data_IF_429837918099
#
_entry.id   IF_429837918099
#
_cell.length_a   1.000
_cell.length_b   1.000
_cell.length_c   1.000
_cell.angle_alpha   90.00
_cell.angle_beta   90.00
_cell.angle_gamma   90.00
#
_symmetry.space_group_name_H-M   'P 1'
#
loop_
_entity.id
_entity.type
_entity.pdbx_description
1 polymer ?
#
# COMPACT_ATOMS: atom_id res chain seq x y z
N UNK A 1 2.36 -3.77 -40.38
CA UNK A 1 1.29 -3.66 -39.29
C UNK A 1 0.29 -2.90 -39.41
N UNK A 2 -0.91 -3.25 -39.25
CA UNK A 2 -2.44 -2.61 -39.13
C UNK A 2 -2.44 -2.32 -37.88
N UNK A 3 -2.50 -1.28 -37.85
CA UNK A 3 -3.15 -0.70 -35.95
C UNK A 3 -4.41 -0.83 -36.20
N UNK A 4 -5.21 -1.89 -35.15
CA UNK A 4 -6.30 -1.81 -35.15
C UNK A 4 -6.80 -0.76 -34.24
N UNK A 5 -7.74 0.26 -34.60
CA UNK A 5 -8.38 1.29 -33.40
C UNK A 5 -9.53 0.49 -32.66
N UNK A 6 -9.30 0.05 -31.79
CA UNK A 6 -9.88 -0.39 -31.20
C UNK A 6 -11.20 0.67 -30.19
N UNK A 7 -12.32 1.23 -31.01
CA UNK A 7 -13.60 2.20 -30.63
C UNK A 7 -14.06 1.44 -29.78
N UNK A 8 -13.23 2.28 -28.32
CA UNK A 8 -14.72 2.19 -27.24
C UNK A 8 -15.16 3.47 -27.17
N UNK A 9 -16.66 2.20 -26.85
CA UNK A 9 -18.29 3.01 -26.43
C UNK A 9 -17.87 3.31 -25.36
N UNK A 10 -18.30 4.37 -25.16
CA UNK A 10 -18.32 4.95 -23.70
C UNK A 10 -20.19 4.75 -23.49
N UNK A 11 -20.33 3.56 -22.86
CA UNK A 11 -21.59 3.14 -22.12
C UNK A 11 -22.17 3.76 -21.01
N UNK A 12 -23.12 4.44 -20.94
CA UNK A 12 -23.62 5.42 -20.11
C UNK A 12 -24.26 4.47 -19.50
N UNK A 13 -23.75 3.61 -17.53
CA UNK A 13 -24.01 3.42 -16.71
C UNK A 13 -25.39 4.14 -16.08
N UNK A 14 -25.16 5.05 -16.40
CA UNK A 14 -26.24 5.59 -15.28
C UNK A 14 -27.66 5.99 -15.50
N UNK A 15 -28.14 4.62 -16.13
CA UNK A 15 -29.73 4.51 -16.33
C UNK A 15 -29.86 2.85 -16.24
N UNK A 16 -29.14 2.07 -15.64
CA UNK A 16 -29.31 0.59 -15.46
C UNK A 16 -30.01 0.41 -14.37
N UNK A 17 -29.95 1.35 -13.26
CA UNK A 17 -30.65 0.90 -11.60
C UNK A 17 -31.84 1.06 -11.80
N UNK A 18 -33.04 1.30 -12.62
CA UNK A 18 -34.19 1.38 -12.75
C UNK A 18 -34.74 0.20 -13.40
N UNK A 19 -34.38 -0.83 -14.18
CA UNK A 19 -34.89 -2.08 -14.68
C UNK A 19 -34.17 -3.10 -13.83
N UNK A 20 -32.91 -3.36 -13.20
CA UNK A 20 -33.09 -4.79 -12.42
C UNK A 20 -34.16 -5.06 -11.12
N UNK A 21 -34.33 -6.14 -12.27
CA UNK A 21 -35.25 -7.13 -11.28
C UNK A 21 -34.83 -8.50 -11.23
N UNK A 22 -34.53 -8.83 -9.68
CA UNK A 22 -34.35 -9.84 -8.37
C UNK A 22 -35.19 -11.15 -8.93
N UNK A 23 -34.42 -12.16 -9.02
CA UNK A 23 -35.28 -13.59 -8.45
C UNK A 23 -35.32 -13.87 -7.40
N UNK A 24 -36.34 -15.00 -6.87
CA UNK A 24 -36.74 -15.56 -5.74
C UNK A 24 -35.04 -16.07 -4.70
N UNK A 25 -34.03 -16.61 -6.00
CA UNK A 25 -33.19 -17.22 -5.48
C UNK A 25 -32.09 -15.92 -4.93
N UNK A 26 -32.42 -14.99 -5.81
CA UNK A 26 -30.91 -13.74 -5.54
C UNK A 26 -31.44 -13.08 -4.71
N UNK A 27 -32.86 -12.62 -4.33
CA UNK A 27 -33.13 -12.17 -3.50
C UNK A 27 -33.10 -13.17 -1.55
N UNK A 28 -33.04 -14.37 -1.89
CA UNK A 28 -32.75 -15.02 -0.61
C UNK A 28 -31.12 -15.03 -0.01
N UNK A 29 -30.54 -15.15 -1.58
CA UNK A 29 -28.73 -14.73 -0.82
C UNK A 29 -28.74 -13.24 -0.77
N UNK A 30 -29.09 -12.40 -1.14
CA UNK A 30 -28.94 -10.70 -0.67
C UNK A 30 -29.48 -11.05 0.94
N UNK A 31 -30.65 -11.49 1.30
CA UNK A 31 -31.30 -11.24 2.82
C UNK A 31 -30.11 -12.23 3.62
N UNK A 32 -29.72 -13.42 2.94
CA UNK A 32 -29.29 -14.67 3.81
C UNK A 32 -30.75 -15.15 4.68
N UNK A 33 -31.23 -15.81 3.52
CA UNK A 33 -32.66 -16.09 4.41
C UNK A 33 -32.86 -17.91 3.25
N UNK A 34 -33.46 -18.75 3.29
CA UNK A 34 -34.00 -19.79 2.24
C UNK A 34 -35.15 -18.98 1.75
N UNK A 35 -35.25 -19.34 -0.06
CA UNK A 35 -36.40 -19.11 -0.62
C UNK A 35 -37.79 -19.18 -0.18
N UNK A 36 -37.61 -20.20 0.32
CA UNK A 36 -39.19 -20.59 1.69
C UNK A 36 -39.55 -19.40 2.44
N UNK A 37 -39.19 -19.18 3.24
CA UNK A 37 -39.05 -17.59 4.07
C UNK A 37 -38.96 -16.76 3.06
N UNK A 38 -38.53 -16.50 2.03
CA UNK A 38 -38.96 -15.29 1.26
C UNK A 38 -40.25 -15.43 0.86
N UNK A 39 -40.55 -16.33 0.19
CA UNK A 39 -41.71 -16.93 -0.24
C UNK A 39 -43.15 -16.33 0.74
N UNK A 40 -42.86 -17.23 1.74
CA UNK A 40 -43.73 -17.60 3.21
C UNK A 40 -44.15 -15.63 3.25
N UNK A 41 -42.91 -15.05 3.61
CA UNK A 41 -42.98 -13.12 3.70
C UNK A 41 -43.55 -12.85 2.79
N UNK A 42 -43.56 -12.85 1.44
CA UNK A 42 -44.59 -12.54 0.60
C UNK A 42 -45.75 -12.87 0.63
N UNK A 43 -46.20 -13.44 1.02
CA UNK A 43 -47.50 -14.22 1.45
C UNK A 43 -48.33 -13.84 2.41
N UNK A 44 -47.29 -13.61 3.59
CA UNK A 44 -47.90 -12.76 4.64
C UNK A 44 -48.20 -11.16 4.76
N UNK A 45 -47.41 -11.15 4.24
CA UNK A 45 -47.19 -9.55 3.55
C UNK A 45 -47.68 -9.05 2.90
N UNK A 46 -48.59 -9.48 1.74
CA UNK A 46 -48.83 -9.41 0.34
C UNK A 46 -49.59 -7.69 0.43
N UNK A 47 -50.14 -7.46 1.56
CA UNK A 47 -50.88 -6.03 1.51
C UNK A 47 -50.30 -4.68 1.73
N UNK A 48 -48.72 -5.31 1.62
CA UNK A 48 -47.74 -4.20 2.33
C UNK A 48 -46.66 -4.33 1.14
N UNK A 49 -46.11 -5.23 0.74
CA UNK A 49 -45.21 -5.83 -0.20
C UNK A 49 -45.48 -6.47 -1.77
N UNK A 50 -45.67 -5.08 -2.30
CA UNK A 50 -46.19 -5.57 -3.66
C UNK A 50 -45.44 -6.00 -4.68
N UNK A 51 -45.44 -7.28 -4.87
CA UNK A 51 -44.44 -8.20 -5.92
C UNK A 51 -44.71 -7.99 -7.44
N UNK A 52 -44.05 -8.04 -8.41
CA UNK A 52 -44.58 -8.53 -9.35
C UNK A 52 -44.49 -9.84 -10.17
N UNK A 53 -45.07 -10.63 -11.17
CA UNK A 53 -45.02 -11.97 -11.04
C UNK A 53 -44.85 -12.42 -12.64
N UNK A 54 -44.19 -13.13 -13.18
CA UNK A 54 -43.72 -13.69 -14.59
C UNK A 54 -44.00 -15.09 -14.40
N UNK A 55 -45.87 -15.37 -14.80
CA UNK A 55 -46.01 -16.58 -14.66
C UNK A 55 -45.93 -17.16 -12.96
N UNK A 56 -44.80 -17.80 -13.12
CA UNK A 56 -44.80 -18.88 -11.57
C UNK A 56 -43.73 -18.30 -10.96
N UNK A 57 -42.90 -17.01 -11.06
CA UNK A 57 -41.68 -16.52 -10.58
C UNK A 57 -42.34 -14.97 -10.15
N UNK A 58 -41.41 -14.83 -8.76
CA UNK A 58 -41.45 -13.82 -8.69
C UNK A 58 -40.65 -12.80 -8.91
N UNK A 59 -40.64 -11.44 -9.46
CA UNK A 59 -39.94 -10.45 -9.89
C UNK A 59 -39.84 -9.71 -9.13
N UNK A 60 -38.43 -9.17 -8.06
CA UNK A 60 -38.47 -8.32 -6.92
C UNK A 60 -37.26 -7.50 -7.76
N UNK A 61 -38.31 -5.97 -7.09
CA UNK A 61 -37.47 -4.69 -7.58
C UNK A 61 -36.06 -3.98 -6.23
N UNK A 62 -35.41 -3.45 -5.92
CA UNK A 62 -34.36 -3.23 -5.06
C UNK A 62 -35.76 -2.75 -3.99
N UNK A 63 -36.45 -2.19 -3.73
CA UNK A 63 -37.86 -1.08 -2.89
C UNK A 63 -38.04 -2.66 -2.45
N UNK A 64 -38.63 -3.64 -3.34
CA UNK A 64 -39.53 -4.97 -2.59
C UNK A 64 -38.36 -5.66 -1.59
N UNK A 65 -36.63 -5.55 -2.01
CA UNK A 65 -35.96 -5.98 -1.40
C UNK A 65 -35.76 -5.67 -0.02
N UNK A 66 -35.76 -4.21 0.36
CA UNK A 66 -35.69 -2.98 1.60
C UNK A 66 -36.76 -3.65 2.24
N UNK A 67 -37.93 -3.75 1.71
CA UNK A 67 -39.06 -3.94 2.50
C UNK A 67 -39.05 -5.23 3.14
N UNK A 68 -38.41 -6.20 2.21
CA UNK A 68 -38.62 -7.72 3.15
C UNK A 68 -36.94 -7.69 3.89
N UNK A 69 -36.16 -6.79 4.19
CA UNK A 69 -35.01 -6.81 4.92
C UNK A 69 -35.67 -5.49 6.24
N UNK A 70 -36.59 -5.19 6.45
CA UNK A 70 -37.59 -4.47 7.05
C UNK A 70 -38.39 -5.54 7.63
N UNK A 71 -38.86 -6.42 7.04
CA UNK A 71 -39.87 -7.46 7.90
C UNK A 71 -38.70 -8.44 8.45
N UNK A 72 -37.60 -8.65 7.77
CA UNK A 72 -36.43 -9.81 8.12
C UNK A 72 -36.27 -9.05 10.09
N UNK A 73 -35.84 -7.82 9.83
CA UNK A 73 -35.67 -7.34 11.07
C UNK A 73 -36.72 -7.29 12.38
N UNK A 74 -38.07 -7.03 12.27
CA UNK A 74 -39.50 -7.60 12.83
C UNK A 74 -39.31 -8.91 13.25
N UNK A 75 -39.28 -9.63 12.42
CA UNK A 75 -39.23 -11.02 12.62
C UNK A 75 -38.21 -11.66 13.68
N UNK A 76 -36.97 -11.01 13.16
CA UNK A 76 -35.85 -11.70 13.27
C UNK A 76 -34.78 -11.07 14.80
N UNK A 77 -35.05 -9.69 14.34
CA UNK A 77 -33.97 -8.85 15.52
C UNK A 77 -35.02 -8.74 16.89
N UNK A 78 -36.24 -8.13 15.99
CA UNK A 78 -37.38 -7.79 17.52
C UNK A 78 -38.12 -8.76 17.77
N UNK A 79 -38.19 -10.04 17.35
CA UNK A 79 -39.07 -11.12 17.54
C UNK A 79 -40.57 -10.99 17.96
N UNK A 80 -40.49 -10.68 16.46
CA UNK A 80 -42.03 -9.99 16.58
C UNK A 80 -43.18 -11.31 15.85
N UNK A 81 -44.30 -11.60 16.41
CA UNK A 81 -44.72 -12.50 15.27
C UNK A 81 -45.47 -11.82 14.72
N UNK A 82 -45.35 -12.76 13.31
CA UNK A 82 -46.23 -12.09 11.94
C UNK A 82 -47.43 -11.13 12.39
N UNK A 83 -48.34 -11.11 13.17
CA UNK A 83 -49.54 -10.10 13.38
C UNK A 83 -49.29 -9.42 14.12
N UNK A 84 -48.19 -9.22 14.71
CA UNK A 84 -47.10 -8.24 15.54
C UNK A 84 -46.86 -7.30 14.38
N UNK A 85 -45.76 -7.91 13.38
CA UNK A 85 -45.55 -7.29 12.51
C UNK A 85 -46.30 -6.34 11.31
N UNK A 86 -47.01 -7.03 10.94
CA UNK A 86 -47.97 -6.14 10.27
C UNK A 86 -49.26 -5.27 10.46
N UNK A 87 -48.55 -5.37 12.25
CA UNK A 87 -49.75 -4.32 12.38
C UNK A 87 -48.84 -2.96 12.64
N UNK A 88 -47.41 -3.05 12.48
CA UNK A 88 -46.22 -2.41 12.43
C UNK A 88 -46.46 -1.50 11.05
N UNK A 89 -46.19 -2.37 10.33
CA UNK A 89 -46.48 -2.28 8.84
C UNK A 89 -47.61 -0.96 8.59
N UNK A 90 -48.57 -1.39 8.74
CA UNK A 90 -50.26 -0.87 8.94
C UNK A 90 -49.51 0.52 9.81
N UNK A 91 -49.09 0.63 10.84
CA UNK A 91 -49.04 1.73 11.40
C UNK A 91 -47.83 3.26 10.77
N UNK A 92 -47.08 2.38 10.20
CA UNK A 92 -45.59 3.03 9.28
C UNK A 92 -46.31 3.86 7.77
N UNK A 93 -47.71 2.91 7.49
CA UNK A 93 -48.07 3.31 6.34
C UNK A 93 -48.88 4.21 6.39
N UNK A 94 -49.72 4.50 7.54
CA UNK A 94 -50.82 5.44 8.36
C UNK A 94 -50.17 6.34 9.05
N UNK A 95 -49.43 6.62 9.19
CA UNK A 95 -48.22 7.93 9.35
C UNK A 95 -46.85 7.90 9.42
N UNK A 96 -46.60 8.07 7.89
CA UNK A 96 -45.66 8.28 7.20
C UNK A 96 -44.24 8.88 8.13
N UNK A 97 -44.71 9.87 8.98
CA UNK A 97 -43.61 10.86 10.05
C UNK A 97 -44.07 10.95 11.42
N UNK A 98 -43.41 9.80 12.19
CA UNK A 98 -43.16 9.72 13.17
C UNK A 98 -42.31 8.62 13.76
N UNK A 99 -40.85 9.16 13.83
CA UNK A 99 -40.38 8.06 14.81
C UNK A 99 -41.24 7.34 16.01
N UNK A 100 -41.00 5.70 15.70
CA UNK A 100 -41.38 4.77 16.80
C UNK A 100 -41.19 5.25 18.37
N UNK A 101 -42.73 5.28 19.38
CA UNK A 101 -43.06 5.21 20.55
C UNK A 101 -44.11 4.56 20.69
N UNK A 102 -45.17 3.80 20.59
CA UNK A 102 -46.27 3.42 21.20
C UNK A 102 -46.02 3.17 22.56
N UNK A 103 -46.65 4.58 23.05
CA UNK A 103 -47.10 3.99 25.07
C UNK A 103 -48.87 3.68 24.63
N UNK A 104 -49.02 3.01 25.08
CA UNK A 104 -50.39 2.66 25.51
C UNK A 104 -50.93 3.64 26.28
N UNK A 105 -52.32 4.29 26.27
CA UNK A 105 -53.19 4.95 27.26
C UNK A 105 -54.29 5.23 26.85
N UNK A 106 -55.43 4.88 26.74
CA UNK A 106 -56.82 5.22 27.05
C UNK A 106 -57.20 6.09 27.36
N UNK A 107 -58.03 7.41 26.77
CA UNK A 107 -58.78 8.35 27.62
C UNK A 107 -58.94 8.60 28.67
N UNK A 108 -58.39 10.16 28.83
CA UNK A 108 -58.79 11.35 29.95
C UNK A 108 -58.37 12.48 29.79
N UNK A 109 -59.73 13.17 29.95
CA UNK A 109 -59.83 14.95 30.00
C UNK A 109 -58.94 16.15 30.18
N UNK A 110 -59.18 17.02 29.47
CA UNK A 110 -58.91 18.30 28.55
C UNK A 110 -57.79 18.58 29.31
N UNK A 111 -57.27 18.79 30.77
CA UNK A 111 -56.48 19.60 32.13
C UNK A 111 -55.12 18.79 31.52
N UNK A 112 -55.01 17.24 31.37
CA UNK A 112 -54.06 16.13 31.34
C UNK A 112 -53.20 16.28 29.60
N UNK A 113 -54.73 16.62 28.85
CA UNK A 113 -53.55 17.27 27.36
C UNK A 113 -52.86 18.87 27.25
N UNK A 114 -52.66 19.23 28.55
CA UNK A 114 -52.37 20.42 28.42
C UNK A 114 -51.11 20.47 29.38
N UNK A 115 -51.05 19.42 30.49
CA UNK A 115 -49.89 19.32 31.13
C UNK A 115 -49.21 17.77 30.03
N UNK A 116 -49.65 17.35 29.57
CA UNK A 116 -48.83 16.14 28.08
C UNK A 116 -48.13 17.05 27.17
N UNK A 117 -48.71 17.87 26.45
CA UNK A 117 -48.39 19.25 25.84
C UNK A 117 -46.92 19.45 26.27
N UNK A 118 -47.24 20.08 27.43
CA UNK A 118 -45.86 21.01 27.98
C UNK A 118 -44.40 19.61 28.58
N UNK A 119 -45.37 18.55 29.03
CA UNK A 119 -44.22 17.69 28.84
C UNK A 119 -43.57 16.94 27.17
N UNK A 120 -44.48 17.16 26.57
CA UNK A 120 -43.55 17.04 25.18
C UNK A 120 -42.46 17.75 24.99
N UNK A 121 -42.88 19.36 25.05
CA UNK A 121 -42.26 20.20 24.41
C UNK A 121 -40.44 20.31 25.32
N UNK A 122 -40.92 19.74 26.83
CA UNK A 122 -39.32 19.56 27.57
C UNK A 122 -38.86 18.07 26.89
N UNK A 123 -39.83 17.42 26.45
CA UNK A 123 -38.67 16.23 25.96
C UNK A 123 -38.21 16.21 24.86
N UNK A 124 -38.92 17.01 24.11
CA UNK A 124 -38.06 17.44 22.61
C UNK A 124 -36.70 18.41 22.86
N UNK A 125 -37.17 19.26 23.98
CA UNK A 125 -36.11 20.28 24.39
C UNK A 125 -34.94 19.28 24.83
N UNK A 126 -34.92 18.54 25.58
CA UNK A 126 -34.01 17.30 26.29
C UNK A 126 -33.47 16.86 24.82
N UNK A 127 -34.43 16.27 24.27
CA UNK A 127 -33.91 15.11 22.95
C UNK A 127 -32.85 16.18 22.18
N UNK A 128 -32.78 17.29 21.98
CA UNK A 128 -32.36 18.46 21.09
C UNK A 128 -30.97 18.59 22.23
N UNK A 129 -30.94 19.00 23.23
CA UNK A 129 -29.84 19.56 24.23
C UNK A 129 -28.80 18.10 24.03
N UNK A 130 -29.59 16.79 23.92
CA UNK A 130 -28.91 15.49 24.14
C UNK A 130 -28.16 14.99 23.14
N UNK A 131 -29.15 15.08 21.57
CA UNK A 131 -27.99 15.39 20.45
C UNK A 131 -27.11 16.00 20.19
N UNK A 132 -27.34 17.24 20.70
CA UNK A 132 -26.29 18.25 20.59
C UNK A 132 -24.59 18.25 21.25
N UNK A 133 -25.29 17.69 22.88
CA UNK A 133 -23.84 17.14 23.68
C UNK A 133 -23.39 15.59 23.07
N UNK A 134 -23.90 15.05 22.06
CA UNK A 134 -23.53 13.69 22.00
C UNK A 134 -22.87 14.47 20.72
N UNK A 135 -23.16 15.15 19.99
CA UNK A 135 -22.34 15.46 18.51
C UNK A 135 -21.18 16.00 18.72
N UNK A 136 -21.27 17.30 20.10
CA UNK A 136 -19.94 17.97 21.05
C UNK A 136 -19.13 16.75 20.77
N UNK A 137 -19.67 15.99 21.67
CA UNK A 137 -18.83 14.78 22.25
C UNK A 137 -18.10 14.17 21.18
N UNK A 138 -18.53 13.34 20.20
CA UNK A 138 -17.85 12.60 19.02
C UNK A 138 -17.19 13.73 18.28
N UNK A 139 -17.55 14.79 18.41
CA UNK A 139 -16.45 15.65 17.55
C UNK A 139 -14.97 15.91 18.21
N UNK A 140 -15.47 16.28 19.44
CA UNK A 140 -13.84 16.06 20.07
C UNK A 140 -13.32 14.99 20.42
N UNK A 141 -14.15 13.77 20.29
CA UNK A 141 -13.56 12.52 20.68
C UNK A 141 -12.18 11.57 19.05
N UNK A 142 -13.13 12.56 17.87
CA UNK A 142 -12.54 12.81 16.85
C UNK A 142 -11.47 12.74 16.82
N UNK A 143 -11.40 14.65 16.76
CA UNK A 143 -10.78 15.75 16.37
C UNK A 143 -8.98 15.49 17.58
N UNK A 144 -9.26 14.58 18.98
CA UNK A 144 -8.50 14.27 19.86
C UNK A 144 -7.83 13.11 19.19
N UNK A 145 -8.62 11.98 19.03
CA UNK A 145 -7.94 10.60 18.29
C UNK A 145 -7.50 10.97 16.92
N UNK A 146 -7.65 11.81 16.43
CA UNK A 146 -6.89 12.01 14.70
C UNK A 146 -5.59 13.30 14.95
N UNK A 147 -5.79 14.10 16.06
CA UNK A 147 -4.66 14.68 16.62
C UNK A 147 -3.26 14.12 17.04
N UNK A 148 -3.93 12.80 17.85
CA UNK A 148 -3.16 12.13 18.37
C UNK A 148 -2.00 10.60 17.32
N UNK A 149 -2.97 10.26 16.59
CA UNK A 149 -2.54 9.42 15.31
C UNK A 149 -1.56 10.37 14.87
N UNK A 150 -1.82 11.43 14.66
CA UNK A 150 -1.56 12.56 13.33
C UNK A 150 0.38 12.52 13.80
N UNK A 151 0.21 12.93 15.23
CA UNK A 151 1.32 13.11 16.34
C UNK A 151 2.21 11.75 15.98
N UNK A 152 1.35 11.21 16.27
CA UNK A 152 2.42 9.09 17.00
C UNK A 152 2.87 9.29 14.94
N UNK A 153 2.34 9.22 13.92
CA UNK A 153 2.75 9.25 12.72
C UNK A 153 3.96 10.20 12.37
N UNK A 154 3.68 11.53 12.73
CA UNK A 154 4.97 12.06 12.40
C UNK A 154 6.26 11.87 13.14
N UNK A 155 6.29 11.58 14.31
CA UNK A 155 6.98 11.51 15.32
C UNK A 155 8.09 9.73 14.66
N UNK A 156 6.70 9.03 14.10
CA UNK A 156 7.77 7.28 13.76
C UNK A 156 8.47 8.12 12.37
N UNK A 157 7.65 8.66 11.32
CA UNK A 157 8.21 9.35 10.30
C UNK A 157 9.43 10.34 10.47
N UNK A 158 9.69 10.77 11.40
CA UNK A 158 11.04 11.66 12.32
C UNK A 158 11.92 10.62 12.34
N UNK A 159 11.55 9.38 13.13
CA UNK A 159 12.46 8.43 13.58
C UNK A 159 13.19 7.79 12.36
N UNK A 160 12.33 7.15 11.86
CA UNK A 160 12.66 6.00 10.00
C UNK A 160 13.46 7.09 9.50
N UNK A 161 13.65 8.32 9.12
CA UNK A 161 14.26 9.38 8.20
C UNK A 161 15.83 9.95 9.24
N UNK A 162 16.18 9.16 10.28
CA UNK A 162 17.26 9.62 11.46
C UNK A 162 17.45 7.90 10.74
N UNK A 163 16.89 7.00 11.28
CA UNK A 163 17.49 5.96 11.12
C UNK A 163 17.99 5.20 9.93
N UNK A 164 17.41 6.10 8.60
CA UNK A 164 17.91 5.75 7.50
C UNK A 164 18.96 6.53 7.10
N UNK A 165 18.74 7.83 8.02
CA UNK A 165 19.89 8.64 7.47
C UNK A 165 21.50 8.21 8.12
N UNK A 166 21.39 7.63 9.41
CA UNK A 166 22.23 6.58 9.88
C UNK A 166 22.97 5.61 9.38
N UNK A 167 22.29 4.89 8.75
CA UNK A 167 22.30 3.45 8.21
C UNK A 167 23.18 4.07 6.64
N UNK A 168 22.63 4.91 5.95
CA UNK A 168 23.02 5.34 4.86
C UNK A 168 24.78 5.85 5.37
N UNK A 169 24.76 6.50 6.13
CA UNK A 169 26.09 7.01 6.45
C UNK A 169 27.02 5.90 6.87
N UNK A 170 26.68 5.27 7.79
CA UNK A 170 27.42 3.91 8.42
C UNK A 170 27.95 3.18 6.84
N UNK A 171 26.92 2.83 6.42
CA UNK A 171 27.37 1.82 5.40
C UNK A 171 28.13 2.63 4.05
N UNK A 172 27.98 4.01 3.76
CA UNK A 172 28.70 4.26 2.59
C UNK A 172 30.00 4.54 3.25
N UNK A 173 30.68 4.97 4.34
CA UNK A 173 31.71 4.72 5.25
C UNK A 173 32.64 3.68 5.41
N UNK A 174 31.86 2.62 5.30
CA UNK A 174 32.52 1.54 5.30
C UNK A 174 32.80 1.09 3.80
N UNK A 175 32.03 1.20 2.97
CA UNK A 175 32.38 0.56 1.69
C UNK A 175 33.34 1.85 1.30
N UNK A 176 33.41 3.44 1.24
CA UNK A 176 34.46 4.16 1.08
C UNK A 176 36.01 3.68 1.66
N UNK A 177 35.81 3.51 2.76
CA UNK A 177 37.19 3.21 3.76
C UNK A 177 37.56 1.53 3.30
N UNK A 178 36.80 0.64 2.53
CA UNK A 178 37.41 -0.59 2.61
C UNK A 178 37.70 -0.66 0.96
N UNK A 179 37.10 0.15 -0.14
CA UNK A 179 37.53 1.04 -1.03
C UNK A 179 38.78 1.89 -1.28
N UNK A 180 38.89 2.56 -0.19
CA UNK A 180 40.45 3.24 -0.45
C UNK A 180 41.89 2.67 0.02
N UNK A 181 41.30 1.41 1.65
CA UNK A 181 42.25 0.19 1.62
C UNK A 181 42.70 -0.43 0.73
N UNK A 182 41.54 -1.07 -0.19
CA UNK A 182 41.87 -1.75 -1.17
C UNK A 182 43.15 -1.25 -2.60
N UNK A 183 42.59 0.35 -2.69
CA UNK A 183 43.10 1.12 -3.72
C UNK A 183 44.83 1.28 -3.12
N UNK A 184 44.93 1.45 -1.79
CA UNK A 184 46.37 2.21 -1.21
C UNK A 184 46.99 0.60 -1.23
N UNK A 185 46.02 -0.40 -1.17
CA UNK A 185 47.06 -2.05 -1.17
C UNK A 185 47.52 -2.09 -2.60
N UNK A 186 46.75 -2.34 -3.29
CA UNK A 186 47.05 -1.90 -4.64
C UNK A 186 48.27 -1.05 -5.43
N UNK A 187 48.21 0.33 -5.23
CA UNK A 187 49.11 1.19 -5.15
C UNK A 187 50.42 1.02 -4.68
N UNK A 188 50.42 0.26 -3.57
CA UNK A 188 51.67 0.28 -2.34
C UNK A 188 51.86 -0.89 -3.20
N UNK A 189 51.73 -2.54 -4.28
CA UNK A 189 51.71 -3.36 -4.49
C UNK A 189 52.24 -3.08 -5.69
N UNK A 190 51.86 -1.96 -6.66
CA UNK A 190 52.22 -1.70 -7.73
C UNK A 190 53.60 -0.85 -7.82
N UNK A 191 53.72 -0.28 -6.80
CA UNK A 191 54.96 0.94 -6.48
C UNK A 191 56.07 -0.22 -6.22
N UNK A 192 56.12 -1.47 -5.11
CA UNK A 192 57.12 -2.20 -5.08
C UNK A 192 57.13 -3.21 -6.11
N UNK A 193 56.28 -3.58 -7.43
CA UNK A 193 56.76 -4.06 -8.10
C UNK A 193 57.35 -3.73 -9.51
N UNK A 194 57.08 -2.27 -9.37
CA UNK A 194 57.88 -1.38 -10.60
C UNK A 194 58.83 -1.00 -10.06
N UNK A 195 59.59 -0.28 -8.64
CA UNK A 195 60.54 -0.55 -7.91
C UNK A 195 61.67 -1.83 -8.16
N UNK A 196 60.84 -3.06 -8.20
CA UNK A 196 62.16 -4.37 -8.63
C UNK A 196 62.52 -4.24 -9.83
N UNK A 197 61.17 -3.72 -10.94
CA UNK A 197 61.70 -3.94 -12.31
C UNK A 197 63.12 -2.68 -12.59
N UNK A 198 62.74 -1.90 -12.21
CA UNK A 198 63.72 -0.86 -11.73
C UNK A 198 65.22 -0.98 -11.34
N UNK A 199 65.23 -2.17 -10.25
CA UNK A 199 66.45 -2.37 -10.13
C UNK A 199 67.04 -3.30 -10.62
N UNK A 200 66.15 -4.28 -11.31
CA UNK A 200 66.77 -5.27 -12.00
C UNK A 200 67.46 -4.81 -13.78
N UNK A 201 66.68 -3.31 -13.84
CA UNK A 201 67.14 -2.68 -15.34
C UNK A 201 68.65 -2.56 -14.68
N UNK A 202 68.59 -1.96 -13.47
CA UNK A 202 69.67 -1.11 -13.68
C UNK A 202 71.16 -2.53 -13.44
N UNK A 203 70.63 -3.76 -12.45
CA UNK A 203 71.44 -4.32 -12.15
C UNK A 203 72.01 -5.29 -13.78
N UNK A 204 70.84 -5.11 -14.80
CA UNK A 204 71.73 -5.51 -15.98
C UNK A 204 72.64 -4.47 -17.11
N UNK A 205 72.10 -3.49 -16.59
CA UNK A 205 72.79 -2.04 -17.23
C UNK A 205 74.85 -2.09 -16.48
N UNK A 206 74.58 -2.79 -15.41
CA UNK A 206 75.83 -2.39 -15.06
C UNK A 206 76.85 -3.79 -15.32
N UNK A 207 76.04 -4.88 -15.61
CA UNK A 207 76.65 -6.44 -15.89
C UNK A 207 77.21 -5.88 -17.25
N UNK A 208 76.23 -5.49 -18.35
CA UNK A 208 76.83 -4.92 -19.52
C UNK A 208 77.91 -4.08 -19.41
N UNK A 209 78.01 -3.01 -18.92
CA UNK A 209 78.61 -2.29 -18.58
C UNK A 209 80.28 -2.93 -18.42
N UNK A 210 80.22 -3.77 -17.17
CA UNK A 210 81.15 -4.31 -17.38
C UNK A 210 81.92 -5.72 -17.86
N UNK A 211 80.94 -6.50 -18.57
CA UNK A 211 81.01 -6.88 -19.74
C UNK A 211 81.89 -6.09 -21.40
N UNK A 212 81.17 -5.19 -21.37
CA UNK A 212 81.57 -4.30 -22.03
C UNK A 212 83.00 -3.84 -21.92
N UNK A 213 83.36 -3.63 -21.10
CA UNK A 213 84.87 -3.17 -20.61
C UNK A 213 85.99 -4.22 -20.73
N UNK A 214 84.91 -5.23 -20.03
CA UNK A 214 86.21 -6.69 -20.10
C UNK A 214 86.68 -6.64 -21.56
N UNK A 215 85.63 -6.84 -22.55
CA UNK A 215 86.16 -7.19 -23.95
C UNK A 215 86.55 -6.27 -24.67
N UNK A 216 86.82 -4.92 -24.37
CA UNK A 216 87.38 -3.60 -24.47
C UNK A 216 89.08 -3.60 -24.13
N UNK A 217 89.54 -4.44 -22.57
CA UNK A 217 90.59 -4.96 -22.53
C UNK A 217 91.24 -6.18 -23.14
N UNK A 218 90.41 -6.86 -23.29
CA UNK A 218 90.56 -8.46 -24.23
C UNK A 218 91.10 -7.88 -25.65
N UNK A 219 90.46 -6.97 -25.87
CA UNK A 219 90.84 -6.28 -27.34
C UNK A 219 91.72 -5.90 -27.64
N UNK A 220 91.91 -4.88 -26.50
CA UNK A 220 93.83 -4.07 -25.88
C UNK A 220 94.74 -5.07 -26.08
N UNK A 221 94.32 -5.79 -25.32
CA UNK A 221 95.89 -7.06 -24.80
C UNK A 221 95.98 -7.52 -26.42
N UNK A 222 95.29 -8.04 -26.99
CA UNK A 222 95.09 -9.09 -28.43
C UNK A 222 95.56 -7.71 -28.88
N UNK A 223 95.44 -6.76 -29.60
CA UNK A 223 96.09 -5.40 -30.34
C UNK A 223 97.81 -5.26 -30.09
N UNK A 224 98.07 -5.06 -28.72
CA UNK A 224 99.51 -5.44 -27.82
C UNK A 224 100.16 -6.41 -28.48
N UNK A 225 99.88 -7.83 -28.37
CA UNK A 225 100.44 -9.05 -28.50
C UNK A 225 100.21 -9.25 -30.39
N UNK A 226 99.56 -8.78 -31.16
CA UNK A 226 99.79 -8.79 -32.63
C UNK A 226 100.76 -7.76 -32.99
N UNK A 227 100.48 -6.36 -32.26
CA UNK A 227 101.59 -5.23 -32.36
C UNK A 227 103.24 -5.92 -31.97
N UNK A 228 102.88 -6.65 -31.12
CA UNK A 228 104.38 -7.14 -30.72
C UNK A 228 105.09 -8.38 -31.78
N UNK A 229 103.51 -9.35 -31.90
CA UNK A 229 104.29 -9.99 -32.87
C UNK A 229 104.85 -9.42 -34.36
N UNK A 230 104.26 -8.39 -34.86
CA UNK A 230 104.31 -7.94 -36.15
C UNK A 230 105.41 -6.77 -36.00
N UNK A 231 106.31 -6.36 -34.94
CA UNK A 231 107.31 -5.96 -34.63
C UNK A 231 108.50 -6.99 -34.46
N UNK A 232 108.30 -8.05 -33.63
CA UNK A 232 109.21 -9.34 -33.92
C UNK A 232 109.31 -9.83 -35.42
N UNK A 233 108.43 -10.08 -36.20
CA UNK A 233 108.78 -10.52 -37.01
C UNK A 233 109.22 -9.79 -38.46
N UNK A 234 109.14 -8.29 -38.40
CA UNK A 234 109.67 -7.01 -39.03
C UNK A 234 111.22 -6.75 -38.51
N UNK A 235 111.91 -7.47 -37.27
CA UNK A 235 113.26 -7.62 -36.96
C UNK A 235 113.83 -8.33 -37.70
N UNK A 236 112.72 -9.82 -37.56
CA UNK A 236 113.67 -10.91 -38.32
C UNK A 236 113.91 -10.95 -39.63
N UNK A 237 112.69 -10.63 -40.65
CA UNK A 237 112.99 -10.43 -41.56
C UNK A 237 113.39 -8.95 -42.62
N UNK A 238 114.22 -8.22 -42.05
CA UNK A 238 114.84 -7.58 -42.71
C UNK A 238 116.51 -7.60 -43.17
N UNK A 239 116.29 -8.48 -44.05
CA UNK A 239 117.44 -8.38 -44.52
C UNK A 239 117.69 -7.90 -46.34
#
# INVERSE_FOLDING_TARGET
MNEESTRYVDVNYSDLDKELTYTTSEVAEILNENESTIRYWCDCFSDYIHIEREGRNRKFTKSNIDDLAFTKELLKKERLTIKQAQKRWEHIKTQPSQNTKIISTTETTSQENVLNEQALLKLEEIKKQFLNDISTQINNTISQQLSTALNAHNEALEQTKVELKDYISATIEDKLEANTSNLKAHIDATTENTNKQIHQIYDKDVELVNDLKKHMEERKQRNEEQNNKKGFFGKLFKR
#
